data_IF_213516052982
#
_entry.id   IF_213516052982
#
_cell.length_a   1.000
_cell.length_b   1.000
_cell.length_c   1.000
_cell.angle_alpha   90.00
_cell.angle_beta   90.00
_cell.angle_gamma   90.00
#
_symmetry.space_group_name_H-M   'P 1'
#
loop_
_entity.id
_entity.type
_entity.pdbx_description
1 polymer ?
#
# COMPACT_ATOMS: atom_id res chain seq x y z
N UNK A 1 6.01 -3.12 -6.03
CA UNK A 1 6.18 -4.12 -5.19
C UNK A 1 7.45 -5.09 -5.49
N UNK A 2 7.88 -5.28 -6.73
CA UNK A 2 9.08 -5.99 -7.35
C UNK A 2 10.73 -5.56 -6.51
N UNK A 3 10.53 -4.27 -5.91
CA UNK A 3 11.84 -3.69 -5.28
C UNK A 3 11.65 -4.06 -3.79
N UNK A 4 12.97 -4.29 -3.22
CA UNK A 4 13.10 -4.35 -2.04
C UNK A 4 12.72 -2.99 -1.16
N UNK A 5 11.92 -3.26 0.06
CA UNK A 5 11.51 -2.00 1.15
C UNK A 5 11.86 -1.85 1.95
N UNK A 6 11.27 -1.05 2.95
CA UNK A 6 11.75 -1.24 4.55
C UNK A 6 12.13 -2.75 5.29
N UNK A 7 11.06 -3.50 5.20
CA UNK A 7 11.57 -4.61 5.41
C UNK A 7 11.50 -5.87 4.73
N UNK A 8 10.84 -5.93 3.40
CA UNK A 8 10.94 -7.39 2.96
C UNK A 8 12.16 -6.62 1.70
N UNK A 9 12.32 -7.92 1.37
CA UNK A 9 13.27 -7.92 -0.19
C UNK A 9 11.72 -8.34 -0.93
N UNK A 10 12.19 -7.83 -2.61
CA UNK A 10 11.18 -7.95 -3.39
C UNK A 10 10.41 -9.36 -3.56
N UNK A 11 11.04 -9.93 -3.16
CA UNK A 11 10.65 -11.86 -3.21
C UNK A 11 9.66 -11.97 -2.40
N UNK A 12 9.59 -11.36 -0.70
CA UNK A 12 8.80 -11.97 0.16
C UNK A 12 7.72 -10.55 -0.23
N UNK A 13 7.97 -9.17 -0.71
CA UNK A 13 6.74 -8.24 -1.05
C UNK A 13 5.65 -8.88 -2.13
N UNK A 14 6.76 -9.80 -2.99
CA UNK A 14 5.92 -10.37 -4.05
C UNK A 14 4.83 -11.26 -3.68
N UNK A 15 5.57 -11.95 -2.74
CA UNK A 15 4.49 -13.06 -1.39
C UNK A 15 3.17 -13.02 -1.24
N UNK A 16 3.75 -11.09 -0.58
CA UNK A 16 2.32 -10.79 0.29
C UNK A 16 1.87 -10.01 -1.01
N UNK A 17 1.62 -9.78 -2.17
CA UNK A 17 0.73 -9.12 -3.12
C UNK A 17 0.07 -10.32 -3.33
N UNK A 18 0.61 -11.34 -3.88
CA UNK A 18 0.13 -12.56 -4.53
C UNK A 18 -0.66 -13.51 -3.40
N UNK A 19 -0.69 -13.36 -2.21
CA UNK A 19 -1.31 -14.02 -1.46
C UNK A 19 -2.48 -13.01 -0.75
N UNK A 20 -2.44 -11.58 -1.02
CA UNK A 20 -3.66 -10.43 -1.18
C UNK A 20 -4.75 -11.03 -2.61
N UNK A 21 -4.06 -11.05 -3.67
CA UNK A 21 -5.06 -11.72 -4.55
C UNK A 21 -5.64 -13.25 -4.57
N UNK A 22 -4.75 -14.31 -4.05
CA UNK A 22 -5.40 -15.07 -3.57
C UNK A 22 -6.51 -15.11 -2.79
N UNK A 23 -6.63 -14.30 -1.26
CA UNK A 23 -7.41 -14.37 -0.36
C UNK A 23 -8.76 -13.90 -1.26
N UNK A 24 -8.54 -12.91 -2.32
CA UNK A 24 -9.38 -11.94 -3.42
C UNK A 24 -10.39 -13.15 -4.04
N UNK A 25 -9.59 -13.89 -4.47
CA UNK A 25 -10.05 -15.19 -4.96
C UNK A 25 -10.73 -16.09 -4.71
N UNK A 26 -10.02 -16.39 -3.36
CA UNK A 26 -10.87 -17.32 -2.53
C UNK A 26 -12.15 -16.65 -2.12
N UNK A 27 -12.00 -15.25 -1.73
CA UNK A 27 -13.61 -14.56 -0.90
C UNK A 27 -14.43 -14.06 -2.29
N UNK A 28 -14.50 -14.49 -3.25
CA UNK A 28 -15.11 -14.34 -4.40
C UNK A 28 -14.78 -13.13 -5.20
N UNK A 29 -14.15 -11.97 -4.82
CA UNK A 29 -13.93 -10.57 -4.97
C UNK A 29 -13.38 -10.58 -6.30
N UNK A 30 -12.68 -11.56 -6.53
CA UNK A 30 -11.95 -11.54 -7.93
C UNK A 30 -11.96 -13.11 -8.69
N UNK A 31 -12.28 -12.80 -9.72
CA UNK A 31 -12.13 -14.35 -10.90
C UNK A 31 -10.89 -14.96 -10.68
N UNK A 32 -10.66 -16.29 -10.72
CA UNK A 32 -9.35 -16.66 -10.90
C UNK A 32 -9.25 -16.67 -11.91
N UNK A 33 -7.96 -16.32 -12.68
CA UNK A 33 -7.38 -16.33 -13.77
C UNK A 33 -6.70 -18.07 -14.42
N UNK A 34 -7.27 -18.23 -15.76
CA UNK A 34 -6.72 -19.98 -15.95
C UNK A 34 -5.52 -20.63 -15.39
N UNK A 35 -4.58 -19.60 -16.12
CA UNK A 35 -3.04 -19.57 -14.88
C UNK A 35 -2.74 -19.20 -13.62
N UNK A 36 -3.73 -19.22 -12.93
CA UNK A 36 -3.43 -18.74 -11.20
C UNK A 36 -2.72 -20.19 -10.87
N UNK A 37 -1.35 -19.36 -10.14
CA UNK A 37 -0.28 -20.26 -9.41
C UNK A 37 -0.53 -19.15 -7.85
N UNK A 38 -1.28 -20.36 -7.14
CA UNK A 38 -1.59 -19.54 -5.55
C UNK A 38 0.22 -19.39 -5.01
N UNK A 39 -0.22 -18.61 -4.30
CA UNK A 39 0.87 -18.31 -3.24
C UNK A 39 1.62 -18.89 -2.53
N UNK A 40 3.19 -19.55 -2.35
CA UNK A 40 4.05 -20.61 -1.87
C UNK A 40 3.71 -19.66 -0.37
N UNK A 41 3.75 -18.39 -0.69
CA UNK A 41 3.94 -18.15 1.59
C UNK A 41 5.03 -18.48 2.66
N UNK A 42 5.98 -19.03 1.56
CA UNK A 42 7.15 -19.67 2.42
C UNK A 42 7.46 -18.71 3.60
N UNK A 43 7.67 -17.32 2.97
CA UNK A 43 8.58 -16.22 3.89
C UNK A 43 7.74 -15.48 4.80
N UNK A 44 6.34 -15.62 5.25
CA UNK A 44 5.11 -15.22 5.27
C UNK A 44 4.82 -15.58 6.66
N UNK A 45 5.08 -15.15 7.74
CA UNK A 45 4.27 -15.10 9.14
C UNK A 45 3.25 -15.69 9.20
N UNK A 46 2.63 -16.38 10.18
CA UNK A 46 1.04 -16.31 10.67
C UNK A 46 0.31 -15.02 11.15
N UNK A 47 1.02 -14.42 11.42
CA UNK A 47 0.49 -12.78 11.58
C UNK A 47 0.88 -12.08 10.71
N UNK A 48 1.49 -12.05 9.52
CA UNK A 48 1.63 -11.13 8.41
C UNK A 48 0.63 -11.80 7.54
N UNK A 49 -0.01 -13.15 7.58
CA UNK A 49 -0.86 -13.67 6.47
C UNK A 49 -2.22 -13.56 7.35
N UNK A 50 -2.29 -13.27 8.70
CA UNK A 50 -3.46 -12.64 8.87
C UNK A 50 -4.08 -10.96 8.77
N UNK A 51 -3.06 -10.69 9.04
CA UNK A 51 -2.74 -9.00 8.42
C UNK A 51 -3.18 -9.16 6.84
N UNK A 52 -2.28 -9.62 6.30
CA UNK A 52 -2.61 -9.69 4.42
C UNK A 52 -4.20 -9.90 4.41
N UNK A 53 -4.50 -11.11 4.97
CA UNK A 53 -6.08 -11.50 4.80
C UNK A 53 -6.70 -10.36 5.46
N UNK A 54 -7.04 -9.91 6.26
CA UNK A 54 -7.80 -9.01 6.86
C UNK A 54 -7.78 -7.75 5.94
N UNK A 55 -6.43 -7.29 5.27
CA UNK A 55 -6.54 -5.97 4.39
C UNK A 55 -7.44 -6.22 3.40
N UNK A 56 -7.04 -7.22 2.54
CA UNK A 56 -7.48 -7.46 1.18
C UNK A 56 -9.11 -7.73 1.71
N UNK A 57 -9.62 -8.47 2.08
CA UNK A 57 -10.85 -9.15 2.00
C UNK A 57 -11.99 -8.76 3.51
N UNK A 58 -11.68 -8.12 4.62
CA UNK A 58 -12.49 -7.56 5.61
C UNK A 58 -11.51 -6.30 6.21
N UNK A 59 -11.00 -5.37 5.60
CA UNK A 59 -10.67 -3.98 6.10
C UNK A 59 -11.61 -3.19 7.18
N UNK A 60 -12.96 -3.59 6.82
CA UNK A 60 -13.97 -2.84 7.96
C UNK A 60 -13.66 -3.63 9.94
N UNK A 61 -13.09 -4.76 9.46
CA UNK A 61 -12.41 -4.72 11.28
C UNK A 61 -11.50 -4.51 11.60
N UNK A 62 -10.67 -3.54 10.69
CA UNK A 62 -9.75 -2.99 11.26
C UNK A 62 -9.76 -1.51 12.50
N UNK A 63 -9.49 -1.84 13.52
CA UNK A 63 -9.39 -0.81 14.63
C UNK A 63 -8.23 -0.79 15.50
N UNK A 64 -8.34 -0.01 16.14
CA UNK A 64 -7.25 0.55 17.34
C UNK A 64 -6.86 -1.04 17.46
N UNK A 65 -7.32 -1.80 18.30
CA UNK A 65 -7.28 -3.23 18.94
C UNK A 65 -6.60 -4.07 18.04
N UNK A 66 -7.20 -4.32 16.90
CA UNK A 66 -6.23 -4.94 15.87
C UNK A 66 -5.07 -4.56 15.81
N UNK A 67 -4.84 -3.63 15.58
CA UNK A 67 -3.36 -2.76 15.59
C UNK A 67 -2.63 -3.11 16.33
N UNK A 68 -3.16 -2.57 17.60
CA UNK A 68 -1.87 -3.27 18.82
C UNK A 68 -2.12 -4.76 18.88
N UNK A 69 -2.72 -5.75 18.65
CA UNK A 69 -2.85 -7.12 18.84
C UNK A 69 -1.78 -7.41 17.38
N UNK A 70 -1.39 -6.85 16.49
CA UNK A 70 -0.69 -6.79 15.08
C UNK A 70 0.42 -6.73 15.84
N UNK A 71 1.04 -5.61 16.08
CA UNK A 71 2.11 -4.92 16.77
C UNK A 71 2.53 -5.99 17.91
N UNK A 72 1.78 -6.07 19.12
CA UNK A 72 2.33 -7.17 19.53
C UNK A 72 2.71 -8.33 19.84
N UNK A 73 2.53 -8.73 18.44
CA UNK A 73 2.92 -10.03 17.70
C UNK A 73 3.86 -9.91 16.92
N UNK A 74 4.62 -8.84 17.48
CA UNK A 74 6.03 -8.61 16.73
C UNK A 74 6.07 -7.93 15.79
N UNK A 75 5.79 -7.55 14.72
CA UNK A 75 5.25 -6.18 13.65
C UNK A 75 5.89 -4.97 13.86
N UNK A 76 7.06 -4.02 13.45
CA UNK A 76 6.90 -3.09 13.96
C UNK A 76 6.21 -2.42 13.44
N UNK A 77 5.73 -0.77 13.66
CA UNK A 77 4.85 0.12 13.22
C UNK A 77 5.40 0.35 11.41
N UNK A 78 6.60 0.25 10.93
CA UNK A 78 7.38 0.21 9.62
C UNK A 78 7.03 -1.04 8.50
N UNK A 79 7.07 -2.32 9.56
CA UNK A 79 6.46 -3.58 8.93
C UNK A 79 4.70 -3.42 8.60
N UNK A 80 4.33 -3.28 9.59
CA UNK A 80 2.86 -2.82 9.67
C UNK A 80 2.61 -2.16 7.89
N UNK A 81 3.13 -0.64 8.03
CA UNK A 81 2.58 -0.07 7.16
C UNK A 81 3.49 0.01 6.02
N UNK A 82 4.39 -1.29 5.85
CA UNK A 82 4.80 -1.74 4.69
C UNK A 82 3.62 -2.67 3.88
N UNK A 83 3.38 -3.40 4.79
CA UNK A 83 2.32 -4.69 4.40
C UNK A 83 1.15 -3.81 3.42
N UNK A 84 0.47 -2.47 4.52
CA UNK A 84 -0.54 -1.94 3.73
C UNK A 84 -0.43 -1.46 2.85
N UNK A 85 1.19 -0.98 2.57
CA UNK A 85 1.44 -0.48 1.00
C UNK A 85 1.17 -1.12 -0.08
N UNK A 86 1.95 -2.59 0.41
CA UNK A 86 1.63 -3.46 -0.78
C UNK A 86 0.58 -4.07 -1.22
N UNK A 87 0.13 -4.42 -0.41
CA UNK A 87 -1.63 -4.74 -0.07
C UNK A 87 -2.67 -3.81 -0.77
N UNK A 88 -2.65 -2.70 -0.21
CA UNK A 88 -3.74 -1.30 -0.76
C UNK A 88 -3.66 -1.26 -2.57
N UNK A 89 -2.01 -1.38 -2.77
CA UNK A 89 -1.46 -1.09 -4.03
C UNK A 89 -2.66 -2.17 -5.16
N UNK A 90 -2.10 -3.81 -4.46
CA UNK A 90 -2.55 -4.70 -5.49
C UNK A 90 -3.90 -4.95 -4.98
N UNK A 91 -4.56 -4.68 -4.39
CA UNK A 91 -6.61 -4.75 -4.03
C UNK A 91 -6.89 -3.46 -5.26
N UNK A 92 -6.38 -2.84 -5.45
CA UNK A 92 -6.93 -1.28 -6.05
C UNK A 92 -6.63 -1.69 -7.58
N UNK A 93 -5.21 -2.09 -7.60
CA UNK A 93 -5.46 -2.45 -9.16
C UNK A 93 -5.53 -3.56 -9.58
N UNK A 94 -6.09 -4.35 -8.52
CA UNK A 94 -7.19 -5.64 -9.04
C UNK A 94 -8.48 -5.59 -9.35
N UNK A 95 -9.21 -5.21 -8.31
CA UNK A 95 -10.42 -4.42 -8.38
C UNK A 95 -10.49 -3.46 -9.63
N UNK A 96 -9.39 -2.44 -9.79
CA UNK A 96 -10.03 -1.14 -10.92
C UNK A 96 -9.85 -2.54 -12.25
N UNK A 97 -8.90 -3.52 -12.43
CA UNK A 97 -8.90 -4.42 -13.41
C UNK A 97 -10.47 -5.12 -13.82
N UNK A 98 -10.70 -5.54 -12.77
CA UNK A 98 -12.67 -6.38 -12.81
C UNK A 98 -13.25 -5.10 -13.05
N UNK A 99 -13.16 -4.17 -12.44
CA UNK A 99 -14.58 -2.89 -12.84
C UNK A 99 -14.50 -2.62 -14.40
N UNK A 100 -13.26 -2.10 -15.12
CA UNK A 100 -13.50 -2.57 -16.49
C UNK A 100 -13.05 -3.29 -17.13
N UNK A 101 -13.28 -4.89 -16.92
CA UNK A 101 -13.22 -6.09 -17.40
C UNK A 101 -12.28 -6.47 -17.71
N UNK A 102 -10.76 -5.75 -17.80
CA UNK A 102 -9.98 -6.31 -18.05
C UNK A 102 -9.00 -7.75 -17.42
N UNK A 103 -8.34 -8.48 -17.61
CA UNK A 103 -7.66 -9.25 -16.97
C UNK A 103 -6.76 -8.62 -15.87
N UNK A 104 -6.74 -9.68 -15.00
CA UNK A 104 -5.69 -9.42 -13.95
C UNK A 104 -4.37 -9.19 -14.31
N UNK A 105 -3.52 -8.16 -13.94
CA UNK A 105 -2.18 -7.95 -14.52
C UNK A 105 -1.00 -9.00 -13.73
N UNK A 106 -0.17 -9.40 -14.65
CA UNK A 106 0.68 -10.45 -14.13
C UNK A 106 1.56 -10.01 -13.13
N UNK A 107 1.99 -10.56 -12.18
CA UNK A 107 3.59 -9.98 -10.90
C UNK A 107 4.85 -9.95 -11.95
N UNK A 108 5.47 -8.99 -11.59
CA UNK A 108 6.55 -8.65 -12.35
C UNK A 108 8.02 -9.31 -11.61
N UNK A 109 8.73 -9.84 -12.06
CA UNK A 109 9.84 -10.74 -11.39
C UNK A 109 10.68 -10.10 -10.42
N UNK A 110 10.43 -10.83 -9.41
CA UNK A 110 11.40 -10.00 -7.82
C UNK A 110 12.52 -9.25 -8.36
N UNK A 111 12.97 -8.00 -7.96
CA UNK A 111 14.19 -7.54 -7.95
C UNK A 111 15.30 -7.50 -6.53
N UNK A 112 16.64 -8.05 -7.14
CA UNK A 112 17.32 -8.26 -6.19
C UNK A 112 17.77 -7.24 -5.12
N UNK A 113 18.27 -7.21 -4.10
CA UNK A 113 18.43 -5.91 -3.20
C UNK A 113 17.71 -6.16 -1.44
N UNK A 114 18.72 -5.16 -0.88
CA UNK A 114 18.32 -5.47 0.68
C UNK A 114 17.59 -4.79 0.76
N UNK A 115 16.29 -4.49 1.88
CA UNK A 115 15.47 -3.79 2.52
C UNK A 115 16.15 -2.90 3.29
N UNK A 116 16.00 -1.50 3.37
CA UNK A 116 16.56 -0.56 3.91
C UNK A 116 16.87 -0.09 5.69
N UNK A 117 15.33 -0.87 6.03
CA UNK A 117 15.27 -0.60 7.58
C UNK A 117 15.43 0.71 8.51
N UNK A 118 15.29 1.65 7.27
CA UNK A 118 15.42 2.94 7.77
C UNK A 118 14.18 4.05 8.06
N UNK A 119 14.34 4.12 9.46
CA UNK A 119 13.04 4.32 9.63
C UNK A 119 13.36 6.45 9.82
N UNK A 120 12.57 7.11 9.14
CA UNK A 120 12.47 8.84 9.16
C UNK A 120 12.94 9.20 10.48
N UNK A 121 13.63 10.06 10.71
CA UNK A 121 13.87 10.45 11.91
C UNK A 121 12.65 12.11 12.32
N UNK A 122 12.07 12.25 11.17
CA UNK A 122 10.73 13.05 11.18
C UNK A 122 9.32 12.48 11.49
N UNK A 123 9.52 11.27 11.68
CA UNK A 123 8.07 10.63 11.90
C UNK A 123 7.97 10.80 13.52
N UNK A 124 6.71 10.96 13.43
CA UNK A 124 6.10 11.49 14.43
C UNK A 124 5.01 10.52 15.05
N UNK A 125 4.33 10.22 16.17
CA UNK A 125 3.21 10.11 16.85
C UNK A 125 2.48 11.49 16.66
N UNK A 126 1.45 10.98 15.63
CA UNK A 126 0.47 12.32 16.06
C UNK A 126 -1.35 11.45 16.52
N UNK A 127 -2.33 12.01 15.18
CA UNK A 127 -3.58 11.28 15.88
C UNK A 127 -3.41 9.98 15.19
N UNK A 128 -2.95 9.51 14.21
CA UNK A 128 -2.99 8.21 13.38
C UNK A 128 -2.45 6.68 14.57
N UNK A 129 -2.90 5.76 14.47
CA UNK A 129 -2.07 4.74 14.96
C UNK A 129 -0.46 4.17 14.66
N UNK A 130 -0.18 5.04 12.99
CA UNK A 130 1.10 4.74 12.97
C UNK A 130 1.91 5.92 13.04
N UNK A 131 3.29 6.06 12.96
CA UNK A 131 4.20 7.20 13.27
C UNK A 131 3.73 7.69 11.64
N UNK A 132 3.81 8.86 11.41
CA UNK A 132 3.73 9.72 10.04
C UNK A 132 4.80 10.80 10.16
N UNK A 133 5.04 11.54 8.53
CA UNK A 133 5.66 12.59 8.44
C UNK A 133 4.84 13.27 8.52
N UNK A 134 5.52 14.66 9.35
CA UNK A 134 4.06 15.52 9.56
C UNK A 134 4.08 17.02 8.67
N UNK A 135 3.27 17.29 8.40
CA UNK A 135 2.65 18.54 7.84
C UNK A 135 4.10 19.70 7.68
N UNK A 136 4.17 20.38 6.56
CA UNK A 136 4.64 21.73 7.43
C UNK A 136 6.56 21.58 7.58
N UNK A 137 6.84 22.71 8.14
CA UNK A 137 8.54 22.81 8.67
C UNK A 137 8.74 21.62 9.23
N UNK A 138 8.01 20.92 10.31
CA UNK A 138 8.50 19.69 10.78
C UNK A 138 8.60 18.53 10.23
N UNK A 139 8.02 18.09 8.93
CA UNK A 139 8.65 17.29 7.70
C UNK A 139 9.54 17.72 7.20
N UNK A 140 10.17 18.21 7.02
CA UNK A 140 11.67 19.08 6.44
C UNK A 140 11.87 18.85 5.08
N UNK A 141 12.78 17.77 4.65
CA UNK A 141 13.24 17.88 3.21
C UNK A 141 12.07 16.85 2.92
N UNK A 142 11.94 15.86 3.61
CA UNK A 142 11.43 14.71 3.31
C UNK A 142 10.32 14.41 3.55
N UNK A 143 9.38 15.93 4.20
CA UNK A 143 8.38 16.03 4.15
C UNK A 143 7.64 17.23 2.83
N UNK A 144 9.02 18.14 1.87
CA UNK A 144 8.80 18.75 1.43
C UNK A 144 8.51 17.82 0.01
N UNK A 145 9.46 16.47 -0.50
CA UNK A 145 9.59 15.50 -1.23
C UNK A 145 8.38 14.82 -1.14
N UNK A 146 7.98 14.18 -0.31
CA UNK A 146 6.77 13.54 -0.04
C UNK A 146 5.39 14.40 -0.22
N UNK A 147 5.01 15.54 0.11
CA UNK A 147 3.95 16.34 -0.09
C UNK A 147 3.83 17.48 -1.03
N UNK A 148 4.81 17.92 -1.22
CA UNK A 148 5.17 18.87 -2.79
C UNK A 148 4.67 20.13 -2.14
N UNK A 149 4.88 20.45 -0.99
CA UNK A 149 4.11 21.80 -0.13
C UNK A 149 3.29 22.08 0.29
N UNK A 150 2.32 20.97 -0.08
CA UNK A 150 0.95 21.00 0.01
C UNK A 150 0.64 20.06 1.45
N UNK A 151 -0.62 20.32 2.49
CA UNK A 151 -0.91 20.32 3.42
C UNK A 151 -1.72 18.92 3.08
N UNK A 152 -1.00 17.78 3.43
CA UNK A 152 -1.82 16.18 3.23
C UNK A 152 -2.63 16.00 4.56
N UNK A 153 -3.62 15.31 4.00
CA UNK A 153 -4.25 14.82 5.47
C UNK A 153 -3.91 13.50 5.61
N UNK A 154 -4.39 12.80 6.64
CA UNK A 154 -3.90 11.57 7.16
C UNK A 154 -3.73 10.36 6.20
N UNK A 155 -4.98 10.29 5.83
CA UNK A 155 -5.06 8.84 4.78
C UNK A 155 -4.11 8.85 3.81
N UNK A 156 -3.36 10.19 3.17
CA UNK A 156 -2.56 9.86 2.40
C UNK A 156 -1.13 10.00 3.23
N UNK A 157 -0.97 10.15 4.35
CA UNK A 157 -0.06 10.23 4.65
C UNK A 157 0.12 9.20 5.70
N UNK A 158 -0.36 7.95 6.02
CA UNK A 158 -0.33 6.97 6.89
C UNK A 158 0.74 6.21 6.17
N UNK A 159 0.83 6.35 4.66
CA UNK A 159 2.01 5.70 4.14
C UNK A 159 3.40 6.06 4.61
N UNK A 160 3.71 7.45 4.68
CA UNK A 160 4.46 8.26 5.10
C UNK A 160 5.50 7.48 5.95
N UNK A 161 5.51 7.21 6.94
CA UNK A 161 6.12 6.39 7.51
C UNK A 161 7.30 5.79 6.98
N UNK A 162 7.33 5.05 5.79
CA UNK A 162 8.27 4.30 4.81
C UNK A 162 7.48 4.79 3.94
N UNK A 163 8.74 5.84 3.24
CA UNK A 163 8.43 6.98 1.96
C UNK A 163 8.16 6.36 0.84
N UNK A 164 8.75 5.43 0.27
CA UNK A 164 8.88 4.86 -0.42
C UNK A 164 6.96 3.92 -1.07
N UNK A 165 6.27 3.43 0.34
CA UNK A 165 5.12 3.49 -0.21
C UNK A 165 4.77 4.70 -0.22
N UNK A 166 4.64 5.80 0.34
CA UNK A 166 3.99 6.63 -0.03
C UNK A 166 4.03 7.45 -1.23
N UNK A 167 5.08 7.36 -2.13
CA UNK A 167 5.53 7.89 -3.21
C UNK A 167 4.84 7.05 -4.55
N UNK A 168 5.03 5.15 -3.88
CA UNK A 168 4.07 4.57 -4.83
C UNK A 168 2.90 4.34 -4.84
N UNK A 169 1.76 5.02 -3.65
CA UNK A 169 0.93 5.35 -3.66
C UNK A 169 0.32 6.74 -4.42
N UNK A 170 1.31 7.25 -4.16
CA UNK A 170 0.89 8.93 -4.67
C UNK A 170 0.90 8.61 -6.25
N UNK A 171 1.52 8.04 -6.91
CA UNK A 171 1.76 7.92 -8.41
C UNK A 171 0.86 6.88 -8.77
N UNK A 172 0.14 5.82 -8.09
CA UNK A 172 -1.18 5.21 -8.29
C UNK A 172 -2.05 5.86 -8.39
N UNK A 173 -2.30 6.92 -7.42
CA UNK A 173 -3.38 7.74 -7.44
C UNK A 173 -3.41 8.79 -8.60
N UNK A 174 -1.93 9.33 -8.62
CA UNK A 174 -2.36 10.39 -9.91
C UNK A 174 -2.91 9.75 -11.28
N UNK A 175 -2.65 8.04 -11.38
CA UNK A 175 -2.74 7.39 -12.80
C UNK A 175 -4.40 7.77 -12.89
N UNK A 176 -5.27 7.22 -11.91
CA UNK A 176 -6.32 6.79 -11.16
C UNK A 176 -7.04 8.68 -11.20
N UNK A 177 -6.75 9.71 -10.75
CA UNK A 177 -7.82 10.55 -10.40
C UNK A 177 -7.62 11.61 -11.67
N UNK A 178 -8.43 12.46 -12.05
CA UNK A 178 -7.92 13.60 -13.01
C UNK A 178 -7.94 14.40 -12.06
N UNK A 179 -6.90 15.30 -12.34
CA UNK A 179 -6.42 16.67 -12.07
C UNK A 179 -7.35 17.24 -11.82
N UNK A 180 -7.08 17.90 -10.01
CA UNK A 180 -8.83 18.99 -10.00
C UNK A 180 -8.45 19.96 -10.89
N UNK A 181 -7.11 20.49 -10.70
CA UNK A 181 -7.65 21.43 -12.26
C UNK A 181 -8.06 21.76 -13.27
N UNK A 182 -7.72 20.20 -13.59
CA UNK A 182 -8.85 20.16 -15.02
C UNK A 182 -10.38 19.80 -14.44
N UNK A 183 -10.58 19.76 -13.89
CA UNK A 183 -11.96 19.37 -13.28
C UNK A 183 -12.76 20.25 -12.88
N UNK A 184 -11.91 21.45 -12.56
CA UNK A 184 -12.31 22.67 -12.22
C UNK A 184 -12.32 23.32 -13.26
N UNK A 185 -11.73 22.94 -14.55
CA UNK A 185 -11.77 23.80 -15.36
C UNK A 185 -12.86 23.81 -16.92
N UNK A 186 -13.91 24.40 -16.66
CA UNK A 186 -14.89 24.56 -17.68
C UNK A 186 -14.68 24.76 -19.37
N UNK A 187 -13.93 25.17 -19.60
CA UNK A 187 -13.21 25.50 -20.81
C UNK A 187 -12.42 24.20 -21.36
N UNK A 188 -12.66 23.26 -20.71
CA UNK A 188 -12.54 21.41 -21.54
C UNK A 188 -13.93 20.69 -21.20
N UNK A 189 -14.19 20.75 -22.51
CA UNK A 189 -15.38 19.89 -22.88
C UNK A 189 -15.73 18.91 -22.73
N UNK A 190 -15.30 17.92 -21.70
CA UNK A 190 -14.93 16.57 -22.18
C UNK A 190 -16.11 15.46 -22.47
N UNK A 191 -17.36 15.84 -23.17
CA UNK A 191 -17.93 15.61 -23.57
C UNK A 191 -18.71 15.65 -25.07
N UNK A 192 -17.70 16.51 -25.54
CA UNK A 192 -18.04 16.53 -27.19
C UNK A 192 -17.24 15.15 -28.06
#
# INVERSE_FOLDING_TARGET
ISKPGYWGNGTQRLEIAKLARDFGIEAGVLEKPLNHETAKANNVTPVIKHLVKTLAIEPKVIDEKFFLNIIDSGLSEEEYTEIIGVVSRITNIDLYARAIGAPLPQFPKPEIGNHSKERPPEAIKEDAWVSTIPNGPAGKEIGKDLYKGRPMPYILRALSLVPDECRSNMVLESCQYAELGRVLDFSYNHYD
#
